data_IF_812412123735
#
_entry.id   IF_812412123735
#
_cell.length_a   1.000
_cell.length_b   1.000
_cell.length_c   1.000
_cell.angle_alpha   90.00
_cell.angle_beta   90.00
_cell.angle_gamma   90.00
#
_symmetry.space_group_name_H-M   'P 1'
#
loop_
_entity.id
_entity.type
_entity.pdbx_description
1 polymer ?
#
# COMPACT_ATOMS: atom_id res chain seq x y z
N UNK A 1 9.70 -14.59 -7.40
CA UNK A 1 9.04 -12.97 -7.21
C UNK A 1 9.38 -12.87 -5.97
N UNK A 2 8.68 -13.42 -5.00
CA UNK A 2 8.54 -13.40 -3.55
C UNK A 2 9.80 -13.04 -2.81
N UNK A 3 11.14 -14.05 -3.00
CA UNK A 3 12.28 -13.48 -2.32
C UNK A 3 12.39 -12.38 -2.52
N UNK A 4 13.09 -11.41 -3.83
CA UNK A 4 12.94 -10.44 -4.33
C UNK A 4 12.08 -9.38 -3.23
N UNK A 5 10.45 -9.55 -3.44
CA UNK A 5 9.88 -8.59 -2.60
C UNK A 5 10.56 -8.38 -1.08
N UNK A 6 10.50 -9.83 -0.64
CA UNK A 6 10.57 -9.73 1.15
C UNK A 6 11.75 -9.34 1.27
N UNK A 7 12.88 -9.52 0.32
CA UNK A 7 14.46 -9.31 0.41
C UNK A 7 14.21 -7.50 0.59
N UNK A 8 13.70 -6.53 -0.57
CA UNK A 8 13.19 -5.62 -0.05
C UNK A 8 12.75 -4.71 1.04
N UNK A 9 11.42 -5.45 1.27
CA UNK A 9 10.41 -5.19 2.29
C UNK A 9 11.18 -5.48 3.43
N UNK A 10 12.41 -6.07 3.90
CA UNK A 10 13.54 -6.35 5.11
C UNK A 10 14.47 -5.25 5.40
N UNK A 11 15.14 -5.28 3.89
CA UNK A 11 15.79 -4.09 3.79
C UNK A 11 15.11 -2.66 4.02
N UNK A 12 13.98 -1.88 3.62
CA UNK A 12 13.73 -0.78 3.85
C UNK A 12 12.66 -0.28 5.04
N UNK A 13 13.18 0.46 5.62
CA UNK A 13 12.18 1.17 6.64
C UNK A 13 10.62 1.91 6.26
N UNK A 14 10.73 1.95 5.18
CA UNK A 14 9.33 2.59 4.34
C UNK A 14 9.18 1.83 2.83
N UNK A 15 8.35 2.08 2.63
CA UNK A 15 7.55 1.62 1.29
C UNK A 15 7.19 2.73 0.51
N UNK A 16 7.34 3.88 -0.73
CA UNK A 16 6.41 4.49 -1.83
C UNK A 16 6.64 3.64 -2.78
N UNK A 17 5.05 4.05 -3.30
CA UNK A 17 4.25 3.53 -4.86
C UNK A 17 4.29 4.64 -5.40
N UNK A 18 5.15 4.69 -6.16
CA UNK A 18 4.57 5.74 -7.50
C UNK A 18 3.56 5.58 -8.30
N UNK A 19 2.98 6.21 -9.28
CA UNK A 19 2.28 6.22 -10.32
C UNK A 19 2.64 5.03 -11.51
N UNK A 20 2.07 4.17 -11.97
CA UNK A 20 2.55 2.67 -12.24
C UNK A 20 1.70 2.18 -12.81
N UNK A 21 1.87 0.74 -13.76
CA UNK A 21 0.65 -0.25 -13.91
C UNK A 21 0.96 -1.01 -13.40
N UNK A 22 0.43 -2.19 -13.92
CA UNK A 22 -0.17 -3.62 -12.92
C UNK A 22 1.06 -3.59 -11.80
N UNK A 23 2.24 -3.89 -12.21
CA UNK A 23 3.23 -4.26 -11.28
C UNK A 23 3.43 -3.72 -10.31
N UNK A 24 3.01 -2.41 -9.88
CA UNK A 24 3.00 -1.65 -9.00
C UNK A 24 2.30 -1.55 -8.14
N UNK A 25 0.58 -1.43 -8.50
CA UNK A 25 -0.35 -2.23 -7.64
C UNK A 25 -0.19 -3.35 -7.13
N UNK A 26 -0.20 -4.14 -7.79
CA UNK A 26 0.55 -5.29 -6.91
C UNK A 26 1.46 -5.33 -6.15
N UNK A 27 2.31 -4.63 -5.90
CA UNK A 27 3.51 -4.53 -4.72
C UNK A 27 2.91 -3.79 -3.94
N UNK A 28 2.01 -2.72 -3.92
CA UNK A 28 1.28 -1.67 -3.40
C UNK A 28 0.55 -2.81 -2.18
N UNK A 29 -0.55 -3.42 -3.00
CA UNK A 29 -1.54 -4.12 -2.26
C UNK A 29 -1.10 -5.48 -1.27
N UNK A 30 0.21 -6.04 -1.92
CA UNK A 30 0.73 -6.93 -1.17
C UNK A 30 1.55 -6.39 0.00
N UNK A 31 1.79 -5.20 0.09
CA UNK A 31 2.56 -4.72 1.13
C UNK A 31 1.44 -4.23 2.27
N UNK A 32 0.08 -3.55 1.33
CA UNK A 32 -0.63 -3.16 2.43
C UNK A 32 -1.35 -4.67 3.62
N UNK A 33 -1.57 -5.62 2.69
CA UNK A 33 -1.90 -6.90 3.14
C UNK A 33 -0.92 -7.39 4.68
N UNK A 34 0.78 -7.94 4.03
CA UNK A 34 1.39 -7.42 4.83
C UNK A 34 1.32 -6.61 6.41
N UNK A 35 1.20 -5.64 6.09
CA UNK A 35 0.99 -4.27 7.16
C UNK A 35 -0.12 -5.27 8.08
N UNK A 36 -1.46 -5.02 7.22
CA UNK A 36 -2.38 -5.41 7.90
C UNK A 36 -2.86 -6.79 8.92
N UNK A 37 -1.42 -7.97 7.82
CA UNK A 37 -1.38 -9.27 8.63
C UNK A 37 -0.37 -9.12 10.31
N UNK A 38 0.18 -8.04 9.86
CA UNK A 38 1.23 -7.76 11.09
C UNK A 38 2.15 -8.42 10.78
N UNK A 39 2.46 -8.54 9.93
CA UNK A 39 3.86 -9.13 9.05
C UNK A 39 5.45 -8.12 9.28
N UNK A 40 4.57 -6.79 9.07
CA UNK A 40 5.36 -5.73 9.21
C UNK A 40 4.72 -4.68 9.71
N UNK A 41 5.11 -3.37 10.22
CA UNK A 41 4.55 -2.15 10.40
C UNK A 41 5.12 -0.57 9.74
N UNK A 42 5.74 -1.43 8.78
CA UNK A 42 6.35 -0.27 7.93
C UNK A 42 5.33 0.89 7.45
N UNK A 43 6.32 2.35 7.33
CA UNK A 43 4.87 3.49 6.82
C UNK A 43 4.66 2.90 5.27
N UNK A 44 3.84 2.53 4.48
CA UNK A 44 3.45 2.45 3.34
C UNK A 44 2.64 3.91 2.60
N UNK A 45 3.31 4.69 1.31
CA UNK A 45 3.05 5.55 0.98
C UNK A 45 2.42 5.76 -0.45
N UNK A 46 1.48 5.96 -0.54
CA UNK A 46 1.10 6.69 -2.10
C UNK A 46 1.78 7.41 -2.63
N UNK A 47 3.00 8.05 -3.18
CA UNK A 47 3.13 9.44 -4.10
C UNK A 47 2.06 9.67 -4.85
N UNK A 48 1.08 10.81 -4.53
CA UNK A 48 -0.17 11.18 -5.56
C UNK A 48 0.86 12.25 -6.26
N UNK A 49 0.89 11.83 -8.04
CA UNK A 49 1.60 12.75 -8.91
C UNK A 49 0.66 13.33 -9.87
N UNK A 50 0.17 14.46 -9.81
CA UNK A 50 -0.70 14.78 -11.06
C UNK A 50 -2.25 14.35 -10.98
N UNK A 51 -2.56 14.07 -9.24
CA UNK A 51 -3.93 13.66 -9.51
C UNK A 51 -4.18 11.80 -9.03
N UNK A 52 -2.76 11.51 -10.13
CA UNK A 52 -2.82 9.94 -10.17
C UNK A 52 -3.86 8.73 -9.14
N UNK A 53 -3.57 9.31 -8.11
CA UNK A 53 -4.30 8.70 -6.70
C UNK A 53 -5.68 9.08 -6.74
N UNK A 54 -6.45 10.11 -7.55
CA UNK A 54 -7.69 10.73 -6.28
C UNK A 54 -8.79 9.79 -6.27
N UNK A 55 -8.79 9.27 -7.12
CA UNK A 55 -10.05 8.04 -7.45
C UNK A 55 -9.62 7.13 -6.09
N UNK A 56 -8.45 6.79 -6.18
CA UNK A 56 -8.08 5.25 -5.00
C UNK A 56 -8.57 5.73 -3.87
N UNK A 57 -8.46 7.45 -3.59
CA UNK A 57 -8.27 7.66 -2.15
C UNK A 57 -9.88 7.69 -1.84
N UNK A 58 -10.50 8.51 -3.32
CA UNK A 58 -12.10 8.47 -2.64
C UNK A 58 -12.56 7.17 -2.71
N UNK A 59 -11.91 5.68 -3.22
CA UNK A 59 -12.66 4.47 -3.17
C UNK A 59 -11.97 4.44 -1.86
N UNK A 60 -11.06 4.55 -0.94
CA UNK A 60 -10.59 3.85 0.25
C UNK A 60 -11.04 4.79 1.14
N UNK A 61 -11.35 6.00 1.36
CA UNK A 61 -12.29 6.50 2.00
C UNK A 61 -14.15 5.77 1.83
N UNK A 62 -14.61 5.27 0.96
CA UNK A 62 -15.70 4.60 0.96
C UNK A 62 -15.68 3.54 1.82
N UNK A 63 -14.20 2.32 1.21
CA UNK A 63 -14.07 1.15 1.87
C UNK A 63 -14.04 1.18 3.48
N UNK A 64 -13.51 2.06 4.10
CA UNK A 64 -13.72 2.73 5.23
C UNK A 64 -14.87 2.74 5.86
N UNK A 65 -15.28 3.95 5.40
CA UNK A 65 -17.48 3.74 5.46
C UNK A 65 -18.02 2.44 5.71
N UNK A 66 -17.68 1.57 4.29
CA UNK A 66 -18.54 0.32 4.78
C UNK A 66 -17.98 -0.42 5.85
N UNK A 67 -16.82 -0.43 6.45
CA UNK A 67 -16.27 -1.16 7.40
C UNK A 67 -15.14 -2.42 6.92
N UNK A 68 -14.56 -2.05 5.37
CA UNK A 68 -14.04 -2.98 4.63
C UNK A 68 -12.70 -2.75 5.09
N UNK A 69 -11.72 -1.54 5.15
CA UNK A 69 -10.93 -0.84 5.43
C UNK A 69 -10.90 -0.71 7.13
N UNK A 70 -10.08 -0.62 7.63
CA UNK A 70 -9.49 -0.48 9.07
C UNK A 70 -9.03 1.13 9.02
N UNK A 71 -10.08 1.76 9.88
CA UNK A 71 -9.90 3.43 10.11
C UNK A 71 -8.71 4.25 10.33
N UNK A 72 -8.01 2.92 11.35
CA UNK A 72 -6.63 3.46 11.99
C UNK A 72 -5.59 2.69 10.80
N UNK A 73 -5.18 3.23 10.13
CA UNK A 73 -3.70 2.65 10.04
C UNK A 73 -2.66 2.88 10.94
N UNK A 74 -1.56 2.32 11.93
CA UNK A 74 -0.50 2.80 12.40
C UNK A 74 0.41 2.69 11.61
#
# INVERSE_FOLDING_TARGET
>A
MHERKAKMAQLSDAIISLPGGVGAWEEFFEALAWNQLGIHSKPIILLNVEGYYDELYSFSIKACKEGLFPVNFR
#
